data_IF_294743799139
#
_entry.id   IF_294743799139
#
_cell.length_a   1.000
_cell.length_b   1.000
_cell.length_c   1.000
_cell.angle_alpha   90.00
_cell.angle_beta   90.00
_cell.angle_gamma   90.00
#
_symmetry.space_group_name_H-M   'P 1'
#
loop_
_entity.id
_entity.type
_entity.pdbx_description
1 polymer ?
#
# COMPACT_ATOMS: atom_id res chain seq x y z
N UNK A 1 17.02 -38.21 -12.65
CA UNK A 1 16.63 -37.63 -13.82
C UNK A 1 14.88 -37.51 -13.62
N UNK A 2 13.96 -38.62 -13.75
CA UNK A 2 12.83 -38.47 -13.61
C UNK A 2 12.36 -37.31 -12.37
N UNK A 3 12.89 -37.42 -10.81
CA UNK A 3 12.36 -36.36 -9.97
C UNK A 3 12.72 -34.85 -10.53
N UNK A 4 13.92 -34.10 -11.03
CA UNK A 4 13.67 -33.47 -11.57
C UNK A 4 13.20 -32.58 -12.94
N UNK A 5 12.30 -33.28 -13.58
CA UNK A 5 11.36 -33.03 -14.83
C UNK A 5 10.01 -33.04 -14.05
N UNK A 6 9.86 -34.15 -13.09
CA UNK A 6 8.52 -33.89 -12.23
C UNK A 6 8.37 -32.80 -11.47
N UNK A 7 9.91 -32.00 -10.84
CA UNK A 7 10.05 -31.28 -10.16
C UNK A 7 9.36 -29.82 -11.25
N UNK A 8 9.76 -29.70 -12.52
CA UNK A 8 9.89 -28.59 -13.33
C UNK A 8 8.89 -28.43 -13.83
N UNK A 9 7.88 -29.33 -14.29
CA UNK A 9 6.36 -29.79 -14.10
C UNK A 9 5.75 -29.52 -13.61
N UNK A 10 5.80 -29.49 -12.13
CA UNK A 10 4.65 -29.36 -11.15
C UNK A 10 5.26 -27.82 -11.05
N UNK A 11 6.00 -26.84 -10.81
CA UNK A 11 6.47 -25.45 -11.13
C UNK A 11 5.51 -25.02 -12.09
N UNK A 12 5.51 -25.34 -13.52
CA UNK A 12 4.95 -24.66 -14.20
C UNK A 12 3.47 -24.90 -14.49
N UNK A 13 2.85 -26.38 -13.34
CA UNK A 13 1.41 -26.57 -13.56
C UNK A 13 0.87 -25.04 -11.96
N UNK A 14 1.46 -25.19 -11.32
CA UNK A 14 1.26 -24.46 -10.50
C UNK A 14 1.11 -22.78 -10.90
N UNK A 15 2.45 -22.52 -11.46
CA UNK A 15 2.26 -20.91 -12.35
C UNK A 15 1.25 -20.90 -13.00
N UNK A 16 0.53 -22.36 -13.70
CA UNK A 16 -0.91 -21.54 -14.42
C UNK A 16 -1.90 -21.86 -13.55
N UNK A 17 -1.75 -22.65 -12.25
CA UNK A 17 -2.81 -22.37 -11.69
C UNK A 17 -2.75 -20.65 -11.06
N UNK A 18 -1.75 -20.53 -10.48
CA UNK A 18 -1.45 -19.15 -10.25
C UNK A 18 -2.28 -18.31 -11.57
N UNK A 19 -1.47 -18.23 -12.08
CA UNK A 19 -2.32 -17.98 -13.60
C UNK A 19 -3.97 -17.20 -13.83
N UNK A 20 -4.64 -18.58 -13.91
CA UNK A 20 -5.53 -18.91 -13.85
C UNK A 20 -6.31 -18.47 -12.58
N UNK A 21 -5.92 -18.68 -11.45
CA UNK A 21 -6.63 -17.87 -10.19
C UNK A 21 -6.91 -16.22 -10.61
N UNK A 22 -5.86 -15.72 -11.02
CA UNK A 22 -5.55 -13.87 -10.93
C UNK A 22 -6.51 -13.64 -12.07
N UNK A 23 -6.41 -14.75 -13.32
CA UNK A 23 -7.51 -14.02 -14.49
C UNK A 23 -8.61 -14.17 -14.02
N UNK A 24 -9.81 -15.05 -13.18
CA UNK A 24 -10.34 -15.13 -13.04
C UNK A 24 -10.76 -14.61 -11.30
N UNK A 25 -9.58 -14.04 -10.89
CA UNK A 25 -10.09 -13.18 -9.47
C UNK A 25 -11.18 -12.25 -9.56
N UNK A 26 -11.76 -12.19 -8.62
CA UNK A 26 -12.85 -11.07 -8.56
C UNK A 26 -12.47 -9.75 -8.36
N UNK A 27 -13.03 -8.99 -9.37
CA UNK A 27 -12.43 -7.10 -9.39
C UNK A 27 -12.60 -6.69 -7.41
N UNK A 28 -11.82 -6.42 -7.34
CA UNK A 28 -11.76 -5.42 -5.96
C UNK A 28 -11.80 -4.36 -6.45
N UNK A 29 -13.19 -4.08 -5.74
CA UNK A 29 -13.74 -2.34 -5.56
C UNK A 29 -12.53 -1.47 -4.69
N UNK A 30 -12.61 -0.64 -5.31
CA UNK A 30 -11.44 0.50 -4.89
C UNK A 30 -12.30 1.65 -4.46
N UNK A 31 -12.50 1.76 -3.14
CA UNK A 31 -13.07 2.86 -2.22
C UNK A 31 -12.90 4.33 -2.09
N UNK A 32 -11.53 4.20 -2.60
CA UNK A 32 -11.02 5.66 -2.39
C UNK A 32 -10.30 6.49 -3.79
N UNK A 33 -11.05 5.40 -4.74
CA UNK A 33 -10.66 6.27 -6.38
C UNK A 33 -11.94 6.54 -6.53
N UNK A 34 -11.80 8.16 -6.52
CA UNK A 34 -12.71 9.31 -6.60
C UNK A 34 -13.01 10.07 -7.83
N UNK A 35 -12.41 9.05 -9.18
CA UNK A 35 -12.28 9.45 -10.65
C UNK A 35 -13.34 9.93 -11.05
N UNK A 36 -14.68 9.60 -10.95
CA UNK A 36 -15.72 10.00 -11.46
C UNK A 36 -15.34 9.78 -13.21
N UNK A 37 -14.80 8.72 -13.63
CA UNK A 37 -15.02 8.45 -14.92
C UNK A 37 -15.69 7.83 -15.95
N UNK A 38 -16.16 8.31 -16.68
CA UNK A 38 -17.04 7.46 -17.61
C UNK A 38 -17.08 6.06 -17.76
N UNK A 39 -15.76 5.80 -18.05
CA UNK A 39 -14.85 4.68 -18.70
C UNK A 39 -14.81 3.49 -16.80
N UNK A 40 -14.89 3.91 -15.75
CA UNK A 40 -14.74 3.95 -14.71
C UNK A 40 -16.00 3.13 -14.10
N UNK A 41 -15.55 1.52 -13.96
CA UNK A 41 -16.60 0.59 -12.97
C UNK A 41 -16.19 0.37 -11.70
N UNK A 42 -15.48 1.27 -10.84
CA UNK A 42 -15.15 1.68 -9.73
C UNK A 42 -16.62 2.23 -9.09
N UNK A 43 -16.61 1.64 -7.42
CA UNK A 43 -17.47 2.57 -7.17
C UNK A 43 -18.16 3.96 -7.30
N UNK A 44 -16.91 4.63 -7.24
CA UNK A 44 -17.11 6.34 -7.89
C UNK A 44 -16.53 6.19 -8.92
N UNK A 45 -16.89 5.55 -9.81
CA UNK A 45 -16.41 5.66 -10.88
C UNK A 45 -18.50 6.33 -11.43
N UNK A 46 -18.48 6.83 -12.95
CA UNK A 46 -19.57 6.75 -13.62
C UNK A 46 -20.13 6.03 -14.93
N UNK A 47 -19.93 4.80 -15.09
CA UNK A 47 -19.80 3.96 -16.02
C UNK A 47 -21.17 3.36 -15.77
N UNK A 48 -21.41 2.79 -14.60
CA UNK A 48 -23.09 2.15 -14.80
C UNK A 48 -24.10 3.50 -14.25
N UNK A 49 -23.79 4.53 -13.83
CA UNK A 49 -24.45 5.72 -13.46
C UNK A 49 -24.47 6.56 -15.54
N UNK A 50 -24.16 6.59 -16.01
CA UNK A 50 -24.19 7.25 -17.69
C UNK A 50 -25.23 6.06 -18.01
N UNK A 51 -24.98 4.85 -17.81
CA UNK A 51 -25.81 3.88 -18.60
C UNK A 51 -27.20 3.92 -18.25
N UNK A 52 -27.51 3.94 -17.08
CA UNK A 52 -29.00 4.17 -16.51
C UNK A 52 -29.42 5.35 -16.48
N UNK A 53 -28.80 6.68 -16.36
CA UNK A 53 -29.30 7.63 -16.67
C UNK A 53 -29.84 7.78 -18.34
N UNK A 54 -28.89 7.40 -19.22
CA UNK A 54 -29.30 7.40 -21.02
C UNK A 54 -30.07 6.19 -21.03
N UNK A 55 -30.19 5.60 -20.49
CA UNK A 55 -31.97 4.32 -20.57
C UNK A 55 -33.22 5.72 -19.47
N UNK A 56 -32.73 6.06 -18.87
CA UNK A 56 -34.10 6.53 -17.83
C UNK A 56 -34.37 8.06 -18.19
N UNK A 57 -33.64 8.75 -18.77
CA UNK A 57 -33.56 10.03 -18.70
C UNK A 57 -34.73 9.98 -20.20
N UNK A 58 -35.95 10.27 -20.79
CA UNK A 58 -36.67 10.58 -21.91
C UNK A 58 -36.04 11.41 -22.71
N UNK A 59 -35.80 12.69 -22.08
CA UNK A 59 -35.39 13.94 -23.43
C UNK A 59 -34.01 13.92 -23.57
N UNK A 60 -33.09 12.57 -23.20
CA UNK A 60 -31.92 12.63 -23.70
C UNK A 60 -30.46 13.04 -23.32
N UNK A 61 -29.51 11.80 -22.59
CA UNK A 61 -28.42 11.73 -21.74
C UNK A 61 -26.96 11.67 -22.91
N UNK A 62 -25.76 12.41 -22.45
CA UNK A 62 -24.81 12.53 -23.22
C UNK A 62 -23.87 12.63 -22.14
N UNK A 63 -22.41 11.89 -22.72
CA UNK A 63 -21.28 12.26 -22.04
C UNK A 63 -20.20 12.96 -23.11
N UNK A 64 -19.35 14.29 -22.67
CA UNK A 64 -18.46 14.89 -23.43
C UNK A 64 -17.50 14.85 -22.89
N UNK A 65 -16.28 13.62 -23.60
CA UNK A 65 -15.38 13.49 -23.02
C UNK A 65 -14.33 14.21 -23.83
N UNK A 66 -14.28 15.72 -24.11
CA UNK A 66 -13.38 16.67 -24.62
C UNK A 66 -14.30 18.23 -24.85
N UNK A 67 -13.76 19.06 -23.78
CA UNK A 67 -13.79 20.32 -24.00
C UNK A 67 -15.09 21.03 -24.63
N UNK A 68 -16.09 21.26 -23.58
CA UNK A 68 -17.25 22.20 -23.70
C UNK A 68 -17.22 23.00 -25.06
N UNK A 69 -15.98 23.66 -24.57
CA UNK A 69 -16.07 24.75 -25.96
C UNK A 69 -16.38 24.66 -27.30
N UNK A 70 -15.56 22.91 -27.61
CA UNK A 70 -15.64 22.15 -28.70
C UNK A 70 -17.21 21.65 -28.94
N UNK A 71 -18.12 21.41 -27.99
CA UNK A 71 -19.44 20.87 -28.06
C UNK A 71 -20.21 22.24 -28.54
N UNK A 72 -19.62 23.34 -27.92
CA UNK A 72 -20.57 24.32 -28.02
C UNK A 72 -20.35 24.99 -29.57
N UNK A 73 -19.30 24.99 -29.75
CA UNK A 73 -18.78 25.33 -31.29
C UNK A 73 -19.29 24.80 -32.37
N UNK A 74 -18.89 23.70 -32.01
CA UNK A 74 -19.36 22.39 -33.19
C UNK A 74 -20.57 21.43 -33.20
N UNK A 75 -21.07 21.87 -32.24
CA UNK A 75 -22.65 20.45 -31.68
C UNK A 75 -24.13 21.41 -31.46
N UNK A 76 -23.64 22.36 -30.72
CA UNK A 76 -24.65 23.63 -29.93
C UNK A 76 -25.86 23.92 -31.07
N UNK A 77 -26.63 23.50 -31.62
CA UNK A 77 -27.59 24.46 -32.67
C UNK A 77 -28.42 25.28 -32.33
N UNK A 78 -28.05 25.45 -30.45
CA UNK A 78 -29.10 26.48 -29.66
C UNK A 78 -30.01 26.11 -29.13
N UNK A 79 -30.26 24.69 -29.11
CA UNK A 79 -31.26 23.38 -28.37
C UNK A 79 -30.76 24.10 -27.19
N UNK A 80 -31.78 24.16 -26.09
CA UNK A 80 -31.42 24.32 -24.92
C UNK A 80 -31.12 22.94 -24.24
N UNK A 81 -30.25 22.86 -22.90
CA UNK A 81 -29.45 21.50 -22.37
C UNK A 81 -29.45 22.25 -20.86
N UNK A 82 -29.27 20.64 -20.48
CA UNK A 82 -28.63 20.60 -18.94
C UNK A 82 -27.47 20.24 -18.71
N UNK A 83 -26.37 21.39 -18.28
CA UNK A 83 -24.86 20.61 -18.29
C UNK A 83 -25.04 20.19 -16.91
N UNK A 84 -24.20 18.83 -16.79
CA UNK A 84 -24.09 18.64 -15.58
C UNK A 84 -22.27 18.37 -15.38
N UNK A 85 -22.02 18.77 -14.31
CA UNK A 85 -20.45 18.56 -13.82
C UNK A 85 -20.52 17.82 -12.44
N UNK A 86 -19.69 17.10 -12.09
CA UNK A 86 -19.74 16.27 -11.05
C UNK A 86 -18.32 16.12 -10.40
N UNK A 87 -17.38 16.54 -10.72
CA UNK A 87 -15.79 16.15 -10.37
C UNK A 87 -15.36 17.64 -9.55
N UNK A 88 -14.69 17.64 -8.82
CA UNK A 88 -14.02 18.26 -7.96
C UNK A 88 -12.40 19.39 -8.84
N UNK A 89 -12.33 18.66 -10.17
CA UNK A 89 -10.68 19.17 -10.75
C UNK A 89 -10.64 20.62 -11.11
N UNK A 90 -9.54 21.14 -10.55
CA UNK A 90 -9.55 22.77 -11.34
C UNK A 90 -9.12 23.08 -12.86
N UNK A 91 -9.05 22.33 -13.11
CA UNK A 91 -9.71 21.68 -14.63
C UNK A 91 -11.20 22.58 -15.34
N UNK A 92 -11.49 22.01 -14.24
CA UNK A 92 -13.15 22.52 -14.77
C UNK A 92 -13.73 23.92 -14.77
N UNK A 93 -12.59 24.01 -14.21
CA UNK A 93 -12.69 25.97 -14.41
C UNK A 93 -12.01 26.67 -15.21
N UNK A 94 -10.75 26.35 -15.85
CA UNK A 94 -9.76 27.00 -16.67
C UNK A 94 -10.89 27.09 -18.02
N UNK A 95 -11.92 25.90 -18.21
CA UNK A 95 -12.68 26.06 -19.39
C UNK A 95 -14.26 26.53 -18.89
N UNK A 96 -14.24 27.07 -18.42
CA UNK A 96 -15.65 27.90 -17.73
C UNK A 96 -15.49 29.32 -17.72
N UNK A 97 -14.73 29.71 -18.53
CA UNK A 97 -15.26 31.55 -18.69
C UNK A 97 -15.90 31.74 -19.00
N UNK A 98 -16.19 33.25 -19.19
CA UNK A 98 -17.62 33.95 -19.76
C UNK A 98 -18.37 33.23 -20.36
N UNK A 99 -17.95 32.42 -21.07
CA UNK A 99 -18.75 31.04 -21.79
C UNK A 99 -20.06 30.67 -21.19
N UNK A 100 -19.64 30.30 -19.96
CA UNK A 100 -20.94 29.39 -19.03
C UNK A 100 -21.99 30.05 -18.56
N UNK A 101 -21.64 31.44 -18.08
CA UNK A 101 -22.49 32.40 -17.51
C UNK A 101 -23.49 32.80 -18.55
N UNK A 102 -22.94 33.34 -19.78
CA UNK A 102 -23.70 32.94 -21.25
C UNK A 102 -24.67 32.13 -21.81
N UNK A 103 -24.41 31.06 -21.67
CA UNK A 103 -25.17 29.85 -21.97
C UNK A 103 -26.13 30.04 -20.57
N UNK A 104 -25.93 29.98 -19.73
CA UNK A 104 -26.96 29.68 -18.33
C UNK A 104 -28.47 31.07 -18.74
N UNK A 105 -27.44 32.46 -19.38
CA UNK A 105 -28.31 33.75 -19.71
C UNK A 105 -29.43 33.24 -20.52
N UNK A 106 -28.86 32.46 -21.79
CA UNK A 106 -29.69 31.79 -23.03
C UNK A 106 -30.40 31.03 -23.17
N UNK A 107 -30.66 30.62 -21.15
CA UNK A 107 -31.83 29.87 -20.97
C UNK A 107 -31.26 28.16 -20.71
N UNK A 108 -30.22 27.60 -20.76
CA UNK A 108 -29.25 26.58 -20.05
C UNK A 108 -29.34 26.10 -18.71
N UNK A 109 -29.36 24.65 -18.33
CA UNK A 109 -29.46 24.90 -16.83
C UNK A 109 -28.03 24.37 -16.44
N UNK A 110 -27.93 24.38 -15.49
CA UNK A 110 -26.03 23.72 -14.98
C UNK A 110 -26.62 23.17 -13.44
N UNK A 111 -25.83 22.03 -13.46
CA UNK A 111 -25.76 21.86 -12.21
C UNK A 111 -24.60 21.77 -12.05
N UNK A 112 -23.93 21.90 -11.05
CA UNK A 112 -22.66 21.57 -10.23
C UNK A 112 -22.79 21.30 -8.94
N UNK A 113 -21.99 20.28 -9.21
CA UNK A 113 -21.56 19.11 -7.87
C UNK A 113 -20.75 19.51 -7.45
N UNK A 114 -20.33 19.41 -6.26
CA UNK A 114 -18.34 19.89 -6.05
C UNK A 114 -18.98 20.11 -4.17
N UNK A 115 -17.84 19.38 -3.96
CA UNK A 115 -17.49 19.71 -2.21
C UNK A 115 -16.47 20.44 -2.13
N UNK A 116 -15.47 20.90 -2.98
CA UNK A 116 -14.44 21.98 -2.59
C UNK A 116 -14.64 23.50 -2.75
N UNK A 117 -14.64 24.53 -2.24
CA UNK A 117 -14.13 26.28 -2.85
C UNK A 117 -13.49 26.03 -3.78
N UNK A 118 -13.92 27.07 -4.81
CA UNK A 118 -12.91 26.80 -6.09
C UNK A 118 -12.09 28.63 -5.51
N UNK A 119 -11.55 28.18 -5.12
CA UNK A 119 -9.87 28.77 -4.93
C UNK A 119 -9.04 29.16 -6.00
N UNK A 120 -8.88 28.99 -7.10
CA UNK A 120 -8.67 29.30 -8.54
C UNK A 120 -9.14 30.33 -8.98
N UNK A 121 -8.33 31.94 -9.76
CA UNK A 121 -8.33 32.78 -9.75
C UNK A 121 -9.66 32.55 -10.95
N UNK A 122 -9.86 32.01 -11.80
CA UNK A 122 -10.89 31.93 -12.98
C UNK A 122 -12.03 31.45 -12.57
N UNK A 123 -11.48 30.17 -11.17
CA UNK A 123 -12.99 29.95 -10.64
C UNK A 123 -13.58 30.76 -9.87
N UNK A 124 -13.33 31.35 -8.83
CA UNK A 124 -13.36 32.47 -8.01
C UNK A 124 -14.83 33.30 -8.79
N UNK A 125 -14.17 33.89 -10.48
CA UNK A 125 -15.10 34.75 -11.16
C UNK A 125 -16.62 34.04 -11.25
N UNK A 126 -16.39 32.72 -11.73
CA UNK A 126 -18.03 32.36 -11.60
C UNK A 126 -19.06 31.69 -10.11
N UNK A 127 -17.82 31.58 -9.72
CA UNK A 127 -18.49 31.34 -7.82
C UNK A 127 -18.82 32.75 -7.19
N UNK A 128 -17.78 33.97 -7.63
CA UNK A 128 -18.49 35.31 -6.80
C UNK A 128 -19.61 35.73 -7.88
N UNK A 129 -20.11 35.32 -9.44
CA UNK A 129 -20.98 35.94 -10.19
C UNK A 129 -21.94 35.00 -9.66
N UNK A 130 -21.97 34.01 -9.85
CA UNK A 130 -23.12 33.22 -9.13
C UNK A 130 -23.50 33.24 -7.59
N UNK A 131 -22.59 34.09 -7.12
CA UNK A 131 -22.66 33.92 -5.47
C UNK A 131 -22.92 32.88 -4.63
N UNK A 132 -21.88 31.77 -4.75
CA UNK A 132 -22.13 30.67 -4.23
C UNK A 132 -20.47 30.26 -3.44
N UNK A 133 -20.68 29.76 -2.33
CA UNK A 133 -19.76 28.84 -1.69
C UNK A 133 -19.84 27.93 -1.21
N UNK A 134 -19.01 27.03 -0.79
CA UNK A 134 -18.98 25.55 0.54
C UNK A 134 -18.88 25.98 1.54
N UNK A 135 -19.52 25.40 2.67
CA UNK A 135 -19.14 25.44 4.13
C UNK A 135 -19.14 24.49 5.24
N UNK A 136 -18.15 24.02 6.01
CA UNK A 136 -18.10 22.76 6.65
C UNK A 136 -19.39 22.78 7.31
N UNK A 137 -20.29 21.67 7.51
CA UNK A 137 -21.54 21.65 8.23
C UNK A 137 -20.83 20.77 9.48
N UNK A 138 -20.63 21.44 10.38
CA UNK A 138 -20.11 21.18 12.21
C UNK A 138 -18.55 20.79 11.93
N UNK A 139 -18.25 20.22 12.62
CA UNK A 139 -16.77 19.33 12.59
C UNK A 139 -16.78 18.47 11.61
N UNK A 140 -15.11 19.02 11.07
CA UNK A 140 -14.87 18.32 9.92
C UNK A 140 -14.02 17.03 10.30
N UNK A 141 -15.42 15.40 9.99
CA UNK A 141 -14.50 14.22 10.36
C UNK A 141 -14.50 13.79 8.55
N UNK A 142 -13.07 13.28 8.32
CA UNK A 142 -12.38 12.58 7.07
C UNK A 142 -12.55 11.53 7.36
N UNK A 143 -13.60 10.72 6.61
CA UNK A 143 -14.26 9.75 6.91
C UNK A 143 -13.68 9.11 5.45
N UNK A 144 -12.56 7.58 5.87
CA UNK A 144 -12.21 6.89 5.04
C UNK A 144 -13.68 6.22 4.18
N UNK A 145 -13.35 6.11 2.89
CA UNK A 145 -14.17 5.40 2.20
C UNK A 145 -13.80 4.30 1.98
N UNK A 146 -14.29 3.32 2.54
CA UNK A 146 -14.45 2.02 2.43
C UNK A 146 -15.84 0.97 2.91
N UNK A 147 -15.77 -0.30 2.21
CA UNK A 147 -17.30 -0.88 2.44
C UNK A 147 -17.86 -0.83 3.43
N UNK A 148 -17.31 -0.93 4.37
CA UNK A 148 -17.53 -1.10 6.29
C UNK A 148 -18.34 -0.02 6.82
N UNK A 149 -17.79 1.73 6.59
CA UNK A 149 -17.96 2.77 6.48
C UNK A 149 -19.21 3.07 5.87
N UNK A 150 -19.47 2.49 4.46
CA UNK A 150 -20.09 3.00 3.40
C UNK A 150 -21.44 1.95 3.78
N UNK A 151 -21.43 0.95 4.61
CA UNK A 151 -22.70 0.08 5.07
C UNK A 151 -23.33 0.35 6.52
N UNK A 152 -22.56 0.60 6.87
CA UNK A 152 -22.99 1.04 8.78
C UNK A 152 -23.92 1.92 8.66
N UNK A 153 -25.41 1.53 8.67
CA UNK A 153 -26.07 2.62 9.11
C UNK A 153 -26.83 2.97 10.29
N UNK A 154 -25.82 3.25 10.85
CA UNK A 154 -25.79 3.77 12.01
C UNK A 154 -25.03 5.45 11.87
N UNK A 155 -23.85 5.43 10.91
CA UNK A 155 -23.13 6.52 10.33
C UNK A 155 -24.21 7.01 9.20
N UNK A 156 -25.63 7.14 9.43
CA UNK A 156 -26.38 7.64 7.91
C UNK A 156 -26.81 9.04 7.92
N UNK A 157 -26.56 10.43 7.56
CA UNK A 157 -27.04 11.26 7.56
C UNK A 157 -28.40 11.17 7.13
N UNK A 158 -29.44 12.48 7.29
CA UNK A 158 -30.84 12.32 6.32
C UNK A 158 -30.97 13.53 5.69
N UNK A 159 -31.13 13.02 4.42
CA UNK A 159 -31.10 14.15 3.32
C UNK A 159 -32.48 14.52 3.34
N UNK A 160 -33.50 15.78 3.68
CA UNK A 160 -35.06 16.19 3.37
C UNK A 160 -34.81 17.34 2.14
N UNK A 161 -35.72 16.65 1.17
CA UNK A 161 -36.30 17.95 0.31
C UNK A 161 -37.08 18.91 0.91
N UNK A 162 -36.85 20.17 0.36
CA UNK A 162 -37.62 20.90 0.38
C UNK A 162 -38.22 21.35 -0.72
N UNK A 163 -39.40 21.64 -0.73
CA UNK A 163 -40.60 22.11 -1.50
C UNK A 163 -42.04 23.13 -0.81
N UNK A 164 -41.92 24.26 -2.26
CA UNK A 164 -42.71 25.57 -1.51
C UNK A 164 -43.40 25.71 -0.08
N UNK A 165 -41.44 25.82 0.73
CA UNK A 165 -41.95 26.47 2.29
C UNK A 165 -41.64 25.52 2.95
N UNK A 166 -41.55 23.91 3.04
CA UNK A 166 -41.94 22.92 3.75
C UNK A 166 -41.28 21.62 3.38
N UNK A 167 -40.43 21.05 4.40
CA UNK A 167 -40.08 19.87 4.07
C UNK A 167 -41.15 18.37 3.28
N UNK A 168 -40.45 18.42 2.34
CA UNK A 168 -41.49 16.63 2.03
C UNK A 168 -41.64 15.49 2.69
N UNK A 169 -42.13 15.06 3.00
CA UNK A 169 -42.43 13.72 3.39
C UNK A 169 -40.97 12.75 3.59
N UNK A 170 -40.92 13.07 1.87
CA UNK A 170 -39.31 12.19 1.64
C UNK A 170 -38.26 12.18 1.95
N UNK A 171 -37.51 11.37 2.23
CA UNK A 171 -36.49 11.37 3.40
C UNK A 171 -35.49 10.68 2.85
N UNK A 172 -34.11 10.64 2.49
CA UNK A 172 -33.10 9.99 1.56
C UNK A 172 -31.88 9.62 2.68
N UNK A 173 -31.53 8.34 2.46
CA UNK A 173 -30.58 7.98 3.88
C UNK A 173 -28.74 8.35 2.89
N UNK A 174 -28.10 8.92 3.55
CA UNK A 174 -26.67 8.84 2.95
C UNK A 174 -25.60 8.77 4.04
N UNK A 175 -24.43 7.51 3.68
CA UNK A 175 -23.28 7.83 4.95
C UNK A 175 -23.06 8.97 4.81
N UNK A 176 -22.54 9.28 6.33
CA UNK A 176 -21.81 10.50 6.71
C UNK A 176 -20.74 10.55 5.95
N UNK A 177 -19.77 9.45 5.36
CA UNK A 177 -19.05 9.90 4.67
C UNK A 177 -18.47 10.57 3.09
N UNK A 178 -19.84 10.94 2.74
CA UNK A 178 -19.85 11.63 1.55
C UNK A 178 -20.10 13.37 1.91
N UNK A 179 -20.76 14.05 3.04
CA UNK A 179 -20.72 15.37 2.98
C UNK A 179 -19.96 16.07 4.23
N UNK A 180 -18.66 16.95 4.19
CA UNK A 180 -19.00 17.92 4.80
C UNK A 180 -19.51 19.20 4.73
N UNK A 181 -19.42 19.81 3.76
CA UNK A 181 -20.22 20.78 3.26
C UNK A 181 -21.27 21.36 3.00
N UNK A 182 -22.05 22.46 3.38
CA UNK A 182 -23.60 22.95 3.41
C UNK A 182 -23.22 23.76 1.83
N UNK A 183 -23.87 24.09 0.81
CA UNK A 183 -23.94 25.25 0.23
C UNK A 183 -24.26 26.46 0.40
N UNK A 184 -23.52 27.32 0.46
CA UNK A 184 -24.14 28.92 0.99
C UNK A 184 -24.32 29.58 -0.38
N UNK A 185 -25.15 30.72 -0.62
CA UNK A 185 -25.40 31.35 -2.19
C UNK A 185 -26.00 32.23 -1.60
N UNK A 186 -25.08 33.62 -2.33
CA UNK A 186 -26.00 35.14 -1.69
C UNK A 186 -26.58 35.60 -2.59
N UNK A 187 -27.66 36.43 -1.72
CA UNK A 187 -28.43 36.87 -2.81
C UNK A 187 -29.98 35.67 -2.71
N UNK A 188 -30.87 35.92 -3.76
CA UNK A 188 -31.81 34.61 -3.71
C UNK A 188 -32.11 33.81 -4.39
N UNK A 189 -32.02 32.42 -3.60
CA UNK A 189 -31.88 31.30 -3.97
C UNK A 189 -32.67 30.47 -3.03
N UNK A 190 -33.44 29.50 -3.73
CA UNK A 190 -34.77 28.54 -3.25
C UNK A 190 -33.59 27.01 -2.79
N UNK A 191 -33.61 27.15 -1.73
CA UNK A 191 -32.75 25.73 -1.10
C UNK A 191 -33.80 24.18 -2.06
N UNK A 192 -32.99 23.47 -1.99
CA UNK A 192 -33.77 22.55 -2.91
C UNK A 192 -33.60 21.09 -1.73
N UNK A 193 -32.41 20.57 -1.13
CA UNK A 193 -32.33 19.52 -0.25
C UNK A 193 -31.24 20.22 0.95
N UNK A 194 -32.07 19.81 2.43
CA UNK A 194 -31.12 19.62 3.35
C UNK A 194 -30.44 18.54 3.88
N UNK A 195 -29.39 18.66 4.95
CA UNK A 195 -28.83 17.51 4.97
C UNK A 195 -28.43 17.56 6.64
N UNK A 196 -29.28 16.49 7.92
CA UNK A 196 -29.40 16.87 8.93
C UNK A 196 -27.95 15.31 9.48
N UNK A 197 -26.61 15.81 9.71
CA UNK A 197 -25.81 15.33 10.11
C UNK A 197 -26.78 14.37 11.35
N UNK A 198 -26.08 13.27 11.26
CA UNK A 198 -26.71 11.61 12.66
C UNK A 198 -25.57 12.19 13.74
N UNK A 199 -26.43 12.45 14.75
CA UNK A 199 -25.95 12.51 16.13
C UNK A 199 -24.93 11.46 16.88
N UNK A 200 -23.53 11.97 16.27
CA UNK A 200 -22.34 11.04 16.96
C UNK A 200 -22.36 11.25 18.71
N UNK A 201 -22.09 9.89 18.99
CA UNK A 201 -22.23 9.96 20.48
C UNK A 201 -21.15 10.47 20.80
N UNK A 202 -20.51 12.06 20.75
CA UNK A 202 -19.70 12.69 21.20
C UNK A 202 -20.39 13.57 22.34
N UNK A 203 -19.67 14.02 23.55
CA UNK A 203 -19.83 14.34 24.71
C UNK A 203 -20.21 15.72 24.51
N UNK A 204 -20.58 16.33 23.56
CA UNK A 204 -20.71 18.04 23.30
C UNK A 204 -21.73 18.40 22.40
N UNK A 205 -22.22 17.55 21.38
CA UNK A 205 -23.33 18.07 20.50
C UNK A 205 -25.01 17.85 20.97
N UNK A 206 -25.54 19.07 21.56
CA UNK A 206 -26.42 19.05 21.85
C UNK A 206 -27.50 18.95 20.66
N UNK A 207 -27.26 19.37 19.73
CA UNK A 207 -28.23 19.08 18.39
C UNK A 207 -27.32 18.68 17.08
N UNK A 208 -28.16 17.95 16.26
CA UNK A 208 -27.34 17.41 14.85
C UNK A 208 -27.31 18.66 14.00
N UNK A 209 -25.94 18.92 13.77
CA UNK A 209 -26.04 19.69 12.64
C UNK A 209 -26.57 19.62 11.61
N UNK A 210 -27.09 20.68 10.86
CA UNK A 210 -28.01 21.09 9.36
C UNK A 210 -27.45 22.16 8.33
N UNK A 211 -26.89 21.24 7.49
CA UNK A 211 -26.97 22.44 6.41
C UNK A 211 -27.75 21.90 4.96
N UNK A 212 -27.39 22.98 4.18
CA UNK A 212 -27.92 23.15 2.91
C UNK A 212 -26.87 22.30 1.61
N UNK A 213 -27.63 21.16 1.25
CA UNK A 213 -26.88 20.45 0.70
C UNK A 213 -26.85 20.58 -0.93
N UNK A 214 -28.41 21.28 -1.49
CA UNK A 214 -28.16 21.73 -2.96
C UNK A 214 -29.71 22.99 -3.05
N UNK A 215 -29.24 23.68 -3.83
CA UNK A 215 -30.26 24.98 -3.86
C UNK A 215 -30.06 25.33 -5.47
N UNK A 216 -31.03 25.71 -5.41
CA UNK A 216 -31.85 26.42 -7.32
C UNK A 216 -31.44 27.43 -7.36
N UNK A 217 -30.53 28.67 -7.72
CA UNK A 217 -30.99 30.37 -8.59
C UNK A 217 -31.49 30.36 -9.99
N UNK A 218 -32.16 31.33 -10.20
CA UNK A 218 -32.05 31.75 -11.97
C UNK A 218 -31.07 32.56 -12.31
N UNK A 219 -30.66 32.53 -12.97
CA UNK A 219 -29.77 33.24 -13.91
C UNK A 219 -29.96 33.52 -15.65
N UNK A 220 -30.26 34.90 -15.47
CA UNK A 220 -30.77 35.03 -16.69
C UNK A 220 -32.22 34.44 -17.03
N UNK A 221 -32.22 33.29 -18.32
CA UNK A 221 -33.04 32.31 -18.64
C UNK A 221 -32.79 30.93 -18.40
N UNK A 222 -31.90 30.77 -17.79
CA UNK A 222 -31.44 29.77 -17.41
C UNK A 222 -31.66 29.31 -15.64
N UNK A 223 -31.21 28.02 -15.49
CA UNK A 223 -30.83 27.88 -14.04
C UNK A 223 -29.65 27.06 -13.34
N UNK A 224 -29.14 27.95 -12.01
CA UNK A 224 -28.14 26.85 -11.94
C UNK A 224 -28.80 26.04 -10.47
N UNK A 225 -27.96 24.75 -10.50
CA UNK A 225 -28.18 23.61 -9.32
C UNK A 225 -26.59 23.66 -9.04
N UNK A 226 -26.47 23.79 -7.85
CA UNK A 226 -25.30 23.50 -6.69
C UNK A 226 -25.49 22.77 -6.06
N UNK A 227 -24.42 21.85 -5.96
CA UNK A 227 -24.82 20.66 -5.11
C UNK A 227 -23.44 20.54 -4.26
N UNK A 228 -23.47 19.92 -2.94
CA UNK A 228 -22.54 19.75 -2.05
C UNK A 228 -22.00 18.31 -2.17
N UNK A 229 -22.30 17.22 -2.59
CA UNK A 229 -22.23 15.83 -2.85
C UNK A 229 -21.76 15.34 -3.80
N UNK A 230 -20.80 15.42 -4.69
CA UNK A 230 -20.37 14.86 -6.28
C UNK A 230 -20.58 13.41 -6.18
N UNK A 231 -20.12 12.85 -4.56
CA UNK A 231 -19.89 10.96 -4.95
C UNK A 231 -21.43 10.49 -5.28
N UNK A 232 -22.41 11.46 -5.01
CA UNK A 232 -24.21 10.73 -5.57
C UNK A 232 -24.31 10.41 -7.05
N UNK A 233 -23.25 11.61 -7.61
CA UNK A 233 -23.28 11.33 -9.02
C UNK A 233 -22.15 10.35 -10.00
N UNK A 234 -22.13 9.36 -9.23
CA UNK A 234 -20.98 8.07 -8.80
C UNK A 234 -22.18 6.27 -9.28
N UNK A 235 -21.58 5.28 -9.47
CA UNK A 235 -21.78 3.95 -9.62
C UNK A 235 -22.58 3.76 -8.26
N UNK A 236 -22.05 4.15 -7.32
CA UNK A 236 -22.86 3.46 -6.20
C UNK A 236 -23.88 4.68 -5.89
N UNK A 237 -24.14 5.80 -6.37
CA UNK A 237 -24.96 6.77 -5.66
C UNK A 237 -26.18 6.05 -7.05
N UNK A 238 -26.18 5.78 -7.81
CA UNK A 238 -27.15 5.38 -9.23
C UNK A 238 -27.83 4.32 -8.48
N UNK A 239 -26.55 3.03 -8.05
CA UNK A 239 -27.02 1.97 -7.69
C UNK A 239 -27.95 1.73 -6.25
N UNK A 240 -27.24 2.72 -5.62
CA UNK A 240 -28.22 2.54 -4.32
C UNK A 240 -29.64 3.50 -4.33
N UNK A 241 -30.36 2.46 -3.67
CA UNK A 241 -31.88 2.35 -3.29
C UNK A 241 -32.32 4.03 -2.50
N UNK A 242 -31.71 4.18 -1.92
CA UNK A 242 -32.01 5.93 -0.84
C UNK A 242 -31.43 6.90 -1.80
N UNK A 243 -30.20 6.98 -2.52
CA UNK A 243 -29.86 8.01 -3.06
C UNK A 243 -30.47 8.19 -4.67
N UNK A 244 -30.47 6.82 -5.73
CA UNK A 244 -30.76 7.19 -6.62
C UNK A 244 -32.15 7.81 -6.92
N UNK A 245 -32.92 7.79 -6.11
CA UNK A 245 -34.79 8.85 -6.14
C UNK A 245 -33.75 10.31 -6.05
N UNK A 246 -33.17 10.43 -5.03
CA UNK A 246 -32.90 12.03 -4.66
C UNK A 246 -32.28 12.06 -6.41
N UNK A 247 -31.25 11.96 -6.61
CA UNK A 247 -30.52 12.02 -7.81
C UNK A 247 -31.28 12.56 -9.30
N UNK A 248 -31.82 11.79 -9.42
CA UNK A 248 -33.33 11.81 -10.16
C UNK A 248 -34.38 13.05 -9.94
N UNK A 249 -34.34 12.99 -8.87
CA UNK A 249 -35.56 14.38 -8.65
C UNK A 249 -34.57 15.41 -9.00
N UNK A 250 -33.31 15.94 -8.20
CA UNK A 250 -32.47 16.96 -8.34
C UNK A 250 -32.27 17.35 -9.81
N UNK A 251 -32.24 16.24 -11.06
CA UNK A 251 -32.46 16.30 -11.95
C UNK A 251 -33.63 16.78 -12.66
N UNK A 252 -34.49 16.44 -12.24
CA UNK A 252 -36.03 16.80 -12.78
C UNK A 252 -36.07 18.65 -12.49
N UNK A 253 -35.20 19.20 -11.48
CA UNK A 253 -35.78 20.27 -11.33
C UNK A 253 -35.27 21.37 -12.60
N UNK A 254 -34.39 20.60 -13.66
CA UNK A 254 -33.67 21.14 -14.79
C UNK A 254 -34.69 21.25 -15.71
N UNK A 255 -35.80 21.42 -15.41
CA UNK A 255 -36.94 21.26 -16.88
C UNK A 255 -37.39 20.36 -17.75
N UNK A 256 -36.51 19.35 -17.49
CA UNK A 256 -36.33 17.78 -18.25
C UNK A 256 -35.75 18.14 -19.57
N UNK A 257 -34.65 19.19 -19.43
CA UNK A 257 -33.96 19.15 -20.73
C UNK A 257 -32.92 18.11 -21.12
N UNK A 258 -32.55 17.87 -22.10
CA UNK A 258 -31.70 17.01 -22.27
C UNK A 258 -30.05 16.90 -21.31
N UNK A 259 -29.46 16.20 -21.25
CA UNK A 259 -28.81 16.05 -20.11
C UNK A 259 -27.18 16.32 -20.53
N UNK A 260 -26.31 16.69 -20.63
CA UNK A 260 -25.29 16.81 -20.95
C UNK A 260 -23.64 16.42 -19.63
N UNK A 261 -23.43 15.59 -19.46
CA UNK A 261 -22.37 15.61 -18.57
C UNK A 261 -21.19 15.73 -19.06
N UNK A 262 -20.13 16.14 -18.03
CA UNK A 262 -18.88 16.46 -18.91
C UNK A 262 -18.10 15.83 -17.65
N UNK A 263 -17.01 14.86 -18.60
CA UNK A 263 -16.22 14.27 -18.09
C UNK A 263 -14.64 14.44 -18.24
N UNK A 264 -14.13 14.87 -17.62
CA UNK A 264 -12.55 15.17 -17.74
C UNK A 264 -11.07 14.99 -17.73
N UNK A 265 -11.78 12.84 -17.30
CA UNK A 265 -11.15 12.40 -17.74
C UNK A 265 -10.43 11.92 -18.89
N UNK A 266 -10.65 12.68 -19.88
CA UNK A 266 -10.65 12.56 -21.17
C UNK A 266 -9.98 14.39 -21.67
N UNK A 267 -9.22 14.66 -21.25
CA UNK A 267 -8.63 15.90 -21.49
C UNK A 267 -7.34 15.42 -21.89
N UNK A 268 -7.16 15.17 -23.07
CA UNK A 268 -5.68 14.42 -23.72
C UNK A 268 -4.90 15.38 -23.56
N UNK A 269 -4.42 15.70 -22.26
CA UNK A 269 -2.81 15.99 -22.11
C UNK A 269 -1.79 15.10 -23.33
N UNK A 270 -1.23 15.71 -23.63
CA UNK A 270 -0.37 14.88 -24.72
C UNK A 270 0.47 14.25 -23.90
N UNK A 271 0.14 13.87 -22.89
CA UNK A 271 1.08 12.83 -22.14
C UNK A 271 0.39 11.06 -22.33
N UNK A 272 1.10 10.76 -22.85
CA UNK A 272 0.52 9.16 -22.64
C UNK A 272 0.63 8.51 -21.05
N UNK A 273 -0.49 9.14 -20.80
CA UNK A 273 -1.37 8.49 -19.69
C UNK A 273 -2.05 7.20 -19.85
N UNK A 274 -1.07 6.36 -20.36
CA UNK A 274 -2.13 4.92 -20.16
C UNK A 274 -3.15 4.91 -19.62
N UNK A 275 -3.91 4.45 -20.02
CA UNK A 275 -5.51 4.46 -19.03
C UNK A 275 -4.57 2.82 -18.22
N UNK A 276 -4.52 3.57 -17.12
CA UNK A 276 -4.63 2.31 -16.25
C UNK A 276 -5.82 2.35 -15.48
N UNK A 277 -6.62 1.57 -16.62
CA UNK A 277 -8.10 0.98 -16.34
C UNK A 277 -7.60 -0.11 -15.02
N UNK A 278 -6.96 -0.18 -14.61
CA UNK A 278 -6.59 -0.79 -13.53
C UNK A 278 -5.93 -0.51 -12.29
N UNK A 279 -6.66 -0.44 -11.32
CA UNK A 279 -6.67 -0.58 -10.16
C UNK A 279 -6.61 -2.18 -9.44
N UNK A 280 -5.35 -3.26 -10.13
CA UNK A 280 -5.29 -4.32 -9.30
C UNK A 280 -4.46 -4.34 -8.25
N UNK A 281 -5.28 -4.33 -7.28
CA UNK A 281 -3.91 -4.56 -5.67
C UNK A 281 -3.07 -5.87 -6.21
N UNK A 282 -2.76 -6.26 -7.17
CA UNK A 282 -1.92 -7.52 -7.54
C UNK A 282 -1.20 -6.60 -8.34
N UNK A 283 0.11 -7.06 -8.36
CA UNK A 283 1.14 -6.62 -8.93
C UNK A 283 1.47 -7.63 -10.63
N UNK A 284 0.79 -8.85 -10.27
CA UNK A 284 0.13 -9.29 -11.54
C UNK A 284 -0.32 -9.24 -12.62
N UNK A 285 -1.17 -8.43 -12.01
CA UNK A 285 -2.91 -7.99 -12.75
C UNK A 285 -2.31 -6.52 -13.35
N UNK A 286 -1.64 -5.71 -12.84
CA UNK A 286 -0.66 -4.48 -13.42
C UNK A 286 0.12 -5.25 -14.68
N UNK A 287 0.81 -5.80 -14.50
CA UNK A 287 1.79 -6.99 -15.17
C UNK A 287 0.72 -7.31 -16.69
N UNK A 288 -0.17 -7.79 -16.38
CA UNK A 288 -0.70 -8.49 -17.55
C UNK A 288 -1.27 -7.75 -18.43
N UNK A 289 -2.12 -6.45 -17.37
CA UNK A 289 -2.87 -5.22 -18.14
C UNK A 289 -2.15 -4.44 -19.16
N UNK A 290 -0.78 -4.11 -18.64
CA UNK A 290 0.29 -3.39 -19.40
C UNK A 290 1.14 -4.29 -20.59
N UNK A 291 0.62 -3.84 -22.06
CA UNK A 291 0.90 -4.53 -22.83
C UNK A 291 2.50 -4.68 -22.97
N UNK A 292 3.37 -3.66 -22.71
CA UNK A 292 4.93 -4.00 -22.62
C UNK A 292 5.03 -4.92 -21.74
N UNK A 293 4.14 -5.05 -20.33
CA UNK A 293 4.87 -5.43 -19.07
C UNK A 293 3.94 -7.28 -19.31
N UNK A 294 3.16 -7.49 -20.05
CA UNK A 294 2.66 -8.32 -20.63
C UNK A 294 3.21 -9.42 -21.23
N UNK A 295 3.73 -8.64 -22.20
CA UNK A 295 5.15 -9.34 -23.43
C UNK A 295 6.48 -9.57 -22.41
N UNK A 296 7.15 -8.52 -21.77
CA UNK A 296 7.82 -8.78 -21.42
C UNK A 296 8.14 -10.03 -19.90
N UNK A 297 6.62 -10.15 -19.28
CA UNK A 297 6.49 -11.67 -18.46
C UNK A 297 6.40 -12.60 -19.19
N UNK A 298 5.78 -12.47 -20.41
CA UNK A 298 5.41 -13.96 -21.01
C UNK A 298 6.91 -13.97 -21.47
N UNK A 299 7.92 -13.51 -21.95
CA UNK A 299 9.21 -13.92 -22.48
C UNK A 299 10.11 -14.08 -21.32
N UNK A 300 9.99 -13.71 -20.33
CA UNK A 300 10.84 -14.11 -18.56
C UNK A 300 10.13 -15.39 -18.74
N UNK A 301 9.27 -15.80 -18.61
CA UNK A 301 8.61 -17.25 -18.57
C UNK A 301 9.07 -18.47 -19.19
N UNK A 302 8.79 -17.77 -20.84
CA UNK A 302 9.41 -18.71 -22.22
C UNK A 302 11.19 -18.71 -21.69
N UNK A 303 11.78 -17.50 -21.57
CA UNK A 303 13.24 -17.97 -20.91
C UNK A 303 13.35 -18.95 -19.96
N UNK A 304 12.64 -18.76 -18.33
CA UNK A 304 12.38 -19.58 -17.16
C UNK A 304 12.39 -21.15 -17.65
N UNK A 305 11.34 -21.40 -18.85
CA UNK A 305 10.73 -22.57 -19.03
C UNK A 305 12.16 -23.03 -20.14
N UNK A 306 12.93 -22.55 -21.07
CA UNK A 306 13.88 -22.61 -21.84
C UNK A 306 14.67 -22.78 -20.98
N UNK A 307 15.55 -22.15 -20.54
CA UNK A 307 16.85 -22.35 -19.43
C UNK A 307 16.00 -23.41 -18.24
N UNK A 308 15.15 -23.90 -17.82
CA UNK A 308 14.93 -25.21 -16.87
C UNK A 308 15.37 -26.65 -18.41
N UNK A 309 14.57 -26.14 -19.16
CA UNK A 309 14.94 -27.35 -20.49
C UNK A 309 16.18 -27.56 -20.95
N UNK A 310 16.83 -26.75 -21.01
CA UNK A 310 18.24 -26.70 -21.46
C UNK A 310 19.46 -26.86 -19.96
N UNK A 311 18.72 -26.36 -19.06
CA UNK A 311 19.52 -26.92 -18.10
C UNK A 311 19.66 -28.50 -17.21
N UNK A 312 18.14 -28.75 -17.27
CA UNK A 312 17.95 -29.91 -17.24
C UNK A 312 18.41 -31.03 -18.12
N UNK A 313 19.13 -30.48 -18.98
CA UNK A 313 20.07 -32.10 -19.63
C UNK A 313 21.28 -31.90 -18.84
N UNK A 314 21.48 -32.77 -17.96
CA UNK A 314 23.01 -32.91 -17.47
C UNK A 314 23.70 -33.44 -18.30
N UNK A 315 24.80 -32.46 -18.58
CA UNK A 315 26.06 -32.52 -19.22
C UNK A 315 26.46 -33.50 -18.39
N UNK A 316 26.99 -34.78 -18.79
CA UNK A 316 28.02 -35.51 -17.85
C UNK A 316 29.18 -34.78 -18.21
N UNK A 317 29.54 -34.37 -17.22
CA UNK A 317 30.68 -34.10 -17.17
C UNK A 317 31.44 -35.32 -16.89
N UNK A 318 32.75 -35.64 -17.55
CA UNK A 318 33.51 -36.49 -17.08
C UNK A 318 34.00 -36.86 -16.11
N UNK A 319 33.94 -37.67 -15.52
CA UNK A 319 34.20 -37.41 -13.94
C UNK A 319 35.58 -37.23 -13.55
N UNK A 320 36.12 -36.31 -13.50
CA UNK A 320 37.44 -36.08 -13.06
C UNK A 320 37.88 -37.37 -12.17
N UNK A 321 39.07 -37.90 -12.39
CA UNK A 321 39.46 -38.45 -11.19
C UNK A 321 40.41 -37.96 -10.30
N UNK A 322 38.99 -38.12 -9.35
CA UNK A 322 38.84 -37.26 -7.99
C UNK A 322 40.26 -38.15 -7.40
N UNK A 323 41.73 -37.16 -7.37
CA UNK A 323 42.65 -37.19 -6.54
C UNK A 323 42.42 -37.45 -5.24
N UNK A 324 42.44 -38.49 -4.22
CA UNK A 324 42.03 -38.52 -3.01
C UNK A 324 42.63 -36.65 -2.26
N UNK A 325 41.28 -36.47 -1.48
CA UNK A 325 42.11 -35.11 -1.08
C UNK A 325 43.15 -34.71 -0.26
N UNK A 326 43.89 -34.45 -0.19
CA UNK A 326 45.05 -33.81 0.38
C UNK A 326 44.64 -33.05 1.37
N UNK A 327 44.95 -33.69 2.57
CA UNK A 327 44.33 -32.96 3.70
C UNK A 327 45.45 -31.80 3.90
N UNK A 328 45.83 -30.87 3.27
CA UNK A 328 46.24 -29.62 3.38
C UNK A 328 46.48 -29.40 4.91
N UNK A 329 45.48 -29.56 5.71
CA UNK A 329 45.20 -29.36 7.00
C UNK A 329 46.65 -30.06 7.87
N UNK A 330 46.74 -30.83 7.65
CA UNK A 330 47.17 -31.83 8.39
C UNK A 330 49.48 -31.38 7.83
N UNK A 331 49.16 -30.88 6.51
CA UNK A 331 50.37 -30.70 5.55
C UNK A 331 50.59 -29.42 6.45
N UNK A 332 49.94 -28.27 6.74
CA UNK A 332 49.79 -26.96 7.28
C UNK A 332 50.32 -27.10 8.96
N UNK A 333 49.54 -28.08 9.58
CA UNK A 333 50.33 -28.36 10.91
C UNK A 333 51.52 -28.81 11.47
N UNK A 334 52.04 -30.09 10.18
CA UNK A 334 53.48 -30.55 10.11
C UNK A 334 54.50 -29.61 10.09
N UNK A 335 54.32 -28.47 8.84
CA UNK A 335 54.62 -27.43 8.10
C UNK A 335 54.90 -26.45 9.34
N UNK A 336 54.21 -25.93 10.25
CA UNK A 336 53.99 -24.99 10.98
C UNK A 336 55.00 -26.01 12.36
N UNK A 337 54.72 -26.71 13.03
CA UNK A 337 55.21 -27.48 14.28
C UNK A 337 56.79 -27.66 13.96
N UNK A 338 57.10 -27.81 12.52
CA UNK A 338 58.38 -28.09 11.95
C UNK A 338 59.26 -26.59 12.11
N UNK A 339 58.46 -25.53 12.23
CA UNK A 339 59.41 -24.09 12.44
C UNK A 339 59.64 -24.08 13.69
N UNK A 340 58.53 -24.20 14.52
CA UNK A 340 58.61 -24.04 16.18
C UNK A 340 59.90 -25.39 16.51
N UNK A 341 59.45 -26.80 15.97
CA UNK A 341 60.60 -27.47 16.25
C UNK A 341 62.18 -26.68 16.31
N UNK A 342 62.30 -26.26 14.81
CA UNK A 342 63.61 -25.49 14.76
C UNK A 342 64.07 -24.30 15.30
N UNK A 343 63.18 -23.41 15.81
CA UNK A 343 62.99 -22.56 16.39
C UNK A 343 63.53 -22.37 17.93
N UNK A 344 63.42 -23.78 18.69
CA UNK A 344 63.44 -24.04 20.16
C UNK A 344 62.64 -22.84 21.06
N UNK A 345 61.73 -22.08 20.57
CA UNK A 345 61.28 -21.50 21.25
C UNK A 345 59.83 -22.31 21.99
N UNK A 346 60.22 -23.34 23.20
CA UNK A 346 59.34 -24.12 23.69
C UNK A 346 58.37 -22.91 24.74
N UNK A 347 58.90 -21.61 25.04
CA UNK A 347 58.22 -20.90 26.17
C UNK A 347 56.99 -20.65 25.05
N UNK A 348 57.02 -19.81 24.09
CA UNK A 348 56.22 -19.44 23.10
C UNK A 348 55.29 -20.15 23.14
N UNK A 349 55.50 -21.46 22.49
CA UNK A 349 54.85 -22.48 22.73
C UNK A 349 53.68 -23.60 23.37
N UNK A 350 54.09 -23.08 24.78
CA UNK A 350 53.81 -23.60 26.05
C UNK A 350 52.63 -22.12 26.47
N UNK A 351 53.17 -21.06 26.20
CA UNK A 351 52.26 -19.38 26.23
C UNK A 351 50.88 -19.76 25.70
N UNK A 352 51.16 -20.01 24.58
CA UNK A 352 50.01 -20.33 23.31
C UNK A 352 49.07 -21.49 23.72
N UNK A 353 49.35 -22.85 24.23
CA UNK A 353 49.08 -23.87 24.43
C UNK A 353 48.28 -23.62 25.75
N UNK A 354 48.79 -22.86 27.09
CA UNK A 354 48.31 -22.57 28.05
C UNK A 354 46.86 -21.27 28.00
N UNK A 355 47.23 -20.52 27.32
CA UNK A 355 45.92 -19.44 26.48
C UNK A 355 44.58 -20.34 25.77
N UNK A 356 45.24 -21.54 24.72
CA UNK A 356 44.07 -22.29 24.25
C UNK A 356 43.58 -23.14 25.70
N UNK A 357 44.18 -23.55 26.66
CA UNK A 357 43.65 -24.14 27.89
C UNK A 357 42.70 -23.40 28.57
N UNK A 358 43.10 -22.39 29.32
CA UNK A 358 42.20 -21.35 29.80
C UNK A 358 41.26 -20.93 29.15
N UNK A 359 40.96 -20.49 27.83
CA UNK A 359 40.02 -20.35 26.89
C UNK A 359 38.94 -21.21 27.00
N UNK A 360 39.71 -22.41 27.01
CA UNK A 360 38.92 -23.78 27.12
C UNK A 360 38.31 -24.01 28.08
N UNK A 361 39.32 -24.02 29.20
CA UNK A 361 38.49 -24.26 30.91
C UNK A 361 37.17 -23.39 31.38
N UNK A 362 37.02 -22.02 30.47
CA UNK A 362 36.70 -21.11 30.78
C UNK A 362 34.92 -21.09 30.01
N UNK A 363 35.48 -21.82 28.54
CA UNK A 363 34.10 -21.85 27.67
C UNK A 363 33.10 -23.27 28.14
N UNK A 364 33.83 -24.48 28.54
CA UNK A 364 33.49 -25.28 29.08
C UNK A 364 33.18 -26.11 30.37
N UNK A 365 34.11 -25.30 31.49
CA UNK A 365 33.94 -25.62 32.71
C UNK A 365 33.19 -24.12 33.37
N UNK A 366 33.45 -23.46 32.82
CA UNK A 366 33.30 -22.28 33.51
C UNK A 366 34.17 -21.65 34.34
N UNK A 367 35.34 -22.12 34.48
CA UNK A 367 36.01 -21.95 35.63
C UNK A 367 37.46 -20.96 34.88
N UNK A 368 37.84 -19.82 35.52
CA UNK A 368 38.37 -19.11 34.98
C UNK A 368 40.43 -19.15 35.93
N UNK A 369 40.94 -19.48 35.61
CA UNK A 369 42.19 -19.68 35.91
C UNK A 369 43.31 -18.39 36.16
N UNK A 370 42.74 -17.40 35.39
CA UNK A 370 43.38 -16.11 34.98
C UNK A 370 43.64 -15.15 35.88
N UNK A 371 41.79 -14.94 36.76
CA UNK A 371 41.79 -14.31 38.13
C UNK A 371 42.21 -14.73 39.35
N UNK A 372 43.35 -14.10 39.58
CA UNK A 372 43.98 -14.24 40.98
C UNK A 372 43.40 -14.30 42.34
N UNK A 373 42.38 -13.11 42.59
CA UNK A 373 41.85 -13.18 43.48
C UNK A 373 40.70 -14.09 43.33
N UNK A 374 40.19 -15.30 42.58
CA UNK A 374 39.35 -16.44 43.53
C UNK A 374 39.83 -17.71 43.01
N UNK A 375 41.34 -17.44 42.55
CA UNK A 375 42.21 -18.87 42.25
C UNK A 375 41.64 -20.16 42.70
N UNK A 376 42.01 -19.73 44.08
CA UNK A 376 41.89 -21.48 45.12
C UNK A 376 40.36 -21.78 44.77
N UNK A 377 39.38 -20.84 44.79
CA UNK A 377 37.96 -21.70 45.00
C UNK A 377 37.51 -22.04 43.08
N UNK A 378 38.33 -21.65 42.48
CA UNK A 378 38.17 -22.29 40.89
C UNK A 378 38.69 -23.07 40.66
N UNK A 379 40.19 -23.56 41.37
CA UNK A 379 41.15 -24.94 41.33
C UNK A 379 40.09 -25.52 42.35
N UNK A 380 39.63 -25.31 43.46
CA UNK A 380 38.30 -26.55 44.22
C UNK A 380 37.45 -26.75 43.41
N UNK A 381 37.06 -26.14 42.60
CA UNK A 381 35.74 -26.56 41.54
C UNK A 381 36.24 -27.27 40.45
N UNK A 382 37.59 -27.23 39.80
CA UNK A 382 38.14 -27.97 39.40
C UNK A 382 38.40 -28.89 39.66
N UNK A 383 38.98 -28.64 40.92
CA UNK A 383 39.23 -30.57 41.70
C UNK A 383 38.42 -31.66 41.57
N UNK A 384 37.26 -31.14 41.79
CA UNK A 384 35.92 -31.43 42.51
C UNK A 384 35.07 -32.48 40.84
N UNK A 385 35.57 -31.83 39.56
CA UNK A 385 35.37 -31.91 38.46
C UNK A 385 36.26 -32.93 37.75
N UNK A 386 37.24 -33.04 37.79
CA UNK A 386 38.22 -33.44 37.64
C UNK A 386 38.79 -34.93 38.49
N UNK A 387 38.50 -34.71 39.63
CA UNK A 387 39.08 -36.24 40.58
C UNK A 387 40.20 -36.10 40.70
N UNK A 388 40.97 -34.60 40.81
CA UNK A 388 42.60 -34.92 40.47
C UNK A 388 42.49 -33.99 42.23
N UNK A 389 43.44 -34.66 43.35
CA UNK A 389 43.25 -33.86 44.49
C UNK A 389 43.66 -32.54 43.86
N UNK A 390 42.87 -31.42 45.23
CA UNK A 390 43.46 -29.97 45.13
C UNK A 390 44.62 -29.69 45.08
N UNK A 391 45.60 -30.26 46.01
CA UNK A 391 46.98 -29.43 45.92
C UNK A 391 47.76 -30.40 45.35
N UNK A 392 47.45 -31.16 44.65
CA UNK A 392 47.94 -31.94 43.50
C UNK A 392 47.88 -31.30 42.30
N UNK A 393 46.55 -30.50 41.99
CA UNK A 393 45.80 -29.89 40.81
C UNK A 393 46.46 -28.67 41.15
N UNK A 394 46.74 -27.99 42.06
CA UNK A 394 47.18 -26.45 42.36
C UNK A 394 48.64 -26.56 42.07
N UNK A 395 49.64 -27.69 42.50
CA UNK A 395 50.92 -27.76 42.01
C UNK A 395 50.74 -27.90 40.86
N UNK A 396 49.83 -28.68 39.72
CA UNK A 396 49.95 -28.74 38.32
C UNK A 396 50.21 -27.49 37.94
N UNK A 397 48.85 -26.68 38.09
CA UNK A 397 48.24 -25.32 37.48
C UNK A 397 49.67 -24.34 37.62
N UNK A 398 49.95 -24.29 38.62
CA UNK A 398 51.21 -22.99 39.30
C UNK A 398 52.55 -23.43 38.64
N UNK A 399 52.79 -25.27 38.13
CA UNK A 399 54.28 -25.55 37.60
C UNK A 399 53.89 -25.06 36.13
N UNK A 400 52.53 -24.92 35.76
CA UNK A 400 52.42 -24.21 34.62
C UNK A 400 52.70 -23.19 33.62
N UNK A 401 51.57 -21.97 35.51
CA UNK A 401 51.64 -20.89 35.04
C UNK A 401 53.28 -20.52 35.28
N UNK A 402 53.84 -21.20 36.37
CA UNK A 402 55.73 -20.52 36.04
C UNK A 402 56.00 -20.56 35.37
N UNK A 403 55.98 -21.93 34.37
CA UNK A 403 57.33 -21.55 33.73
C UNK A 403 56.81 -20.95 32.04
N UNK A 404 55.38 -20.57 32.26
CA UNK A 404 55.41 -19.46 30.99
C UNK A 404 55.66 -17.95 31.23
N UNK A 405 56.83 -17.73 32.64
CA UNK A 405 57.83 -16.78 32.77
C UNK A 405 58.66 -16.97 32.45
N UNK A 406 59.46 -18.20 32.49
CA UNK A 406 61.07 -18.92 32.22
C UNK A 406 61.62 -18.27 31.05
N UNK A 407 62.55 -18.24 30.66
CA UNK A 407 63.07 -17.47 29.81
C UNK A 407 63.37 -18.57 28.92
N UNK A 408 63.93 -19.92 29.27
CA UNK A 408 63.74 -21.19 28.57
C UNK A 408 63.47 -22.55 29.59
N UNK A 409 63.00 -23.61 28.55
CA UNK A 409 62.16 -24.53 29.20
C UNK A 409 62.87 -25.88 27.94
N UNK A 410 62.78 -26.85 28.50
CA UNK A 410 63.46 -27.58 28.10
C UNK A 410 62.14 -29.06 27.46
N UNK A 411 62.98 -29.49 25.82
CA UNK A 411 61.55 -30.20 25.33
C UNK A 411 60.72 -31.19 26.36
N UNK A 412 61.68 -31.95 27.54
CA UNK A 412 60.90 -32.28 28.68
C UNK A 412 60.17 -32.44 29.25
N UNK A 413 60.40 -30.78 29.57
CA UNK A 413 59.46 -30.05 30.55
C UNK A 413 58.24 -30.07 30.01
N UNK A 414 58.39 -28.82 28.32
CA UNK A 414 57.12 -28.80 27.73
C UNK A 414 56.13 -29.55 27.41
N UNK A 415 56.94 -30.74 27.16
CA UNK A 415 56.42 -32.29 26.77
C UNK A 415 55.04 -32.56 28.58
N UNK A 416 56.14 -32.38 29.61
CA UNK A 416 55.35 -32.58 30.55
C UNK A 416 54.08 -31.92 31.28
N UNK A 417 54.35 -30.47 31.01
CA UNK A 417 53.33 -29.69 31.15
C UNK A 417 51.65 -29.51 30.10
N UNK A 418 52.84 -29.99 28.78
CA UNK A 418 50.98 -30.03 27.84
C UNK A 418 50.31 -31.56 28.08
N UNK A 419 51.13 -32.62 28.57
CA UNK A 419 50.34 -33.65 29.11
C UNK A 419 49.14 -33.64 30.14
N UNK A 420 50.03 -32.22 31.26
CA UNK A 420 49.26 -32.18 31.62
C UNK A 420 48.03 -31.04 32.18
N UNK A 421 47.89 -30.69 30.95
CA UNK A 421 46.98 -29.96 30.41
C UNK A 421 45.86 -30.38 29.57
N UNK A 422 46.80 -31.47 28.99
CA UNK A 422 45.69 -32.41 28.32
C UNK A 422 44.91 -33.42 28.90
N UNK A 423 45.54 -34.03 29.96
CA UNK A 423 44.85 -35.12 30.84
C UNK A 423 43.70 -34.12 31.67
N UNK A 424 43.90 -32.63 32.33
CA UNK A 424 43.27 -32.18 33.03
C UNK A 424 41.61 -31.86 32.20
N UNK A 425 42.03 -31.64 30.72
CA UNK A 425 41.05 -31.47 29.82
C UNK A 425 40.49 -32.52 29.37
N UNK A 426 40.92 -33.42 28.95
CA UNK A 426 40.11 -34.98 29.08
C UNK A 426 39.38 -35.19 30.45
N UNK A 427 39.46 -35.11 31.18
CA UNK A 427 38.92 -35.58 32.43
C UNK A 427 37.39 -34.68 32.54
N UNK A 428 37.88 -33.52 32.06
CA UNK A 428 36.33 -32.30 32.41
C UNK A 428 35.62 -32.60 31.15
N UNK A 429 35.90 -33.41 29.82
CA UNK A 429 35.15 -33.95 28.89
C UNK A 429 34.31 -35.26 28.57
N UNK A 430 34.83 -35.81 29.87
CA UNK A 430 33.83 -37.32 30.50
C UNK A 430 33.04 -37.21 31.59
#
# INVERSE_FOLDING_TARGET
>A
MKASRIFVVIIIALMAVILLFEMNAPTRYQWHDISQSHKSKQPFGCYVMDSVLRGSLPQGYEVLGNGIEKYISKKYKGDKHTFLFTNNYDDFINSFDVNLLKLIEEGNNVVIASDDNLYYDDARYVSEELGFYFQPIGDIYTAHFNKETLSDRSRYDTIRWWADGRFDTATYLVSTAFCDNEVRMSGSFRTLATLTKAKHKGKYALEAPTGTIAGIRYYGKGKVVMMSMPMLFSNYGILNDTIRPFVLRLLSECDNKPVVRYDPSHIDWDVDYVEDEQDSDSPLRYLLANRPLRWALYLALATLVAFVVFSARRRQRVIPVIKPPVNHMMDFVKRIGGIYYKRHDNVDLLIKKYVTFSNDLRAKAMIDIDNFDNLDDELMSLSNRTGIPFNELHQQIRDVMNSTNEDSISDEKLKRLIDVMNDIMHRINI
#
